data_IF_236247430715
#
_entry.id   IF_236247430715
#
_cell.length_a   1.000
_cell.length_b   1.000
_cell.length_c   1.000
_cell.angle_alpha   90.00
_cell.angle_beta   90.00
_cell.angle_gamma   90.00
#
_symmetry.space_group_name_H-M   'P 1'
#
loop_
_entity.id
_entity.type
_entity.pdbx_description
1 polymer ?
#
# COMPACT_ATOMS: atom_id res chain seq x y z
N UNK A 1 -0.23 14.74 1.42
CA UNK A 1 -0.96 15.17 0.12
C UNK A 1 -1.84 16.36 0.01
N UNK A 2 -3.08 16.26 0.23
CA UNK A 2 -4.30 17.69 0.44
C UNK A 2 -3.47 18.70 0.73
N UNK A 3 -2.40 18.95 2.22
CA UNK A 3 -2.02 20.11 2.19
C UNK A 3 -0.75 20.27 1.95
N UNK A 4 -0.16 19.58 1.02
CA UNK A 4 1.00 19.64 0.96
C UNK A 4 1.86 19.53 -0.42
N UNK A 5 0.74 19.47 -1.35
CA UNK A 5 1.17 18.69 -2.75
C UNK A 5 2.19 17.80 -2.98
N UNK A 6 1.83 16.83 -2.32
CA UNK A 6 3.06 15.71 -1.99
C UNK A 6 2.17 14.85 -2.72
N UNK A 7 2.77 13.91 -2.98
CA UNK A 7 2.22 12.30 -3.51
C UNK A 7 1.59 11.95 -2.53
N UNK A 8 0.42 11.44 -2.82
CA UNK A 8 -0.18 9.62 -1.90
C UNK A 8 0.10 9.02 -1.89
N UNK A 9 0.59 8.52 -0.89
CA UNK A 9 1.16 7.26 -0.18
C UNK A 9 0.50 6.30 -0.47
N UNK A 10 -1.19 6.08 -1.00
CA UNK A 10 -2.07 5.12 -0.72
C UNK A 10 -3.11 5.92 -1.59
N UNK A 11 -2.78 5.90 -3.01
CA UNK A 11 -3.08 5.80 -4.80
C UNK A 11 -3.89 4.66 -4.83
N UNK A 12 -5.16 4.77 -5.72
CA UNK A 12 -5.94 3.69 -6.41
C UNK A 12 -4.94 2.81 -6.93
N UNK A 13 -3.73 2.91 -7.59
CA UNK A 13 -2.76 1.63 -8.06
C UNK A 13 -2.66 1.10 -6.70
N UNK A 14 -2.66 1.07 -6.11
CA UNK A 14 -2.21 0.23 -4.48
C UNK A 14 -3.46 -0.58 -4.08
N UNK A 15 -4.52 0.19 -4.05
CA UNK A 15 -6.05 -0.30 -3.77
C UNK A 15 -6.23 -1.41 -4.85
N UNK A 16 -5.82 -1.41 -6.01
CA UNK A 16 -5.99 -1.82 -7.02
C UNK A 16 -5.04 -3.43 -7.30
N UNK A 17 -4.11 -3.03 -7.12
CA UNK A 17 -3.26 -3.86 -6.68
C UNK A 17 -3.54 -4.92 -6.10
N UNK A 18 -3.88 -4.64 -4.66
CA UNK A 18 -4.73 -5.54 -3.40
C UNK A 18 -5.62 -5.91 -3.78
N UNK A 19 -6.89 -5.80 -4.45
CA UNK A 19 -7.98 -6.01 -4.92
C UNK A 19 -7.68 -7.24 -5.68
N UNK A 20 -6.85 -6.98 -7.14
CA UNK A 20 -6.00 -8.12 -8.04
C UNK A 20 -5.57 -9.49 -7.11
N UNK A 21 -4.95 -9.27 -6.12
CA UNK A 21 -4.40 -9.91 -5.30
C UNK A 21 -5.62 -10.92 -4.22
N UNK A 22 -6.32 -10.31 -4.16
CA UNK A 22 -7.39 -11.22 -3.53
C UNK A 22 -8.32 -11.22 -4.24
N UNK A 23 -8.94 -11.32 -5.76
CA UNK A 23 -9.58 -11.90 -6.45
C UNK A 23 -8.75 -12.94 -6.83
N UNK A 24 -7.52 -12.82 -7.49
CA UNK A 24 -6.29 -14.19 -8.34
C UNK A 24 -6.84 -15.31 -6.91
N UNK A 25 -7.01 -15.26 -5.08
CA UNK A 25 -7.03 -16.43 -4.52
C UNK A 25 -7.79 -17.25 -4.69
N UNK A 26 -9.26 -16.27 -4.89
CA UNK A 26 -9.97 -16.88 -4.94
C UNK A 26 -10.95 -17.83 -6.64
N UNK A 27 -10.18 -16.95 -7.06
CA UNK A 27 -10.17 -17.88 -8.39
C UNK A 27 -9.23 -18.97 -8.94
N UNK A 28 -7.74 -18.91 -8.10
CA UNK A 28 -6.68 -19.83 -8.05
C UNK A 28 -7.26 -21.35 -7.26
N UNK A 29 -8.06 -20.61 -6.43
CA UNK A 29 -9.00 -21.62 -5.60
C UNK A 29 -10.44 -22.24 -6.12
N UNK A 30 -10.47 -21.50 -6.84
CA UNK A 30 -11.73 -22.38 -7.89
C UNK A 30 -10.93 -23.37 -9.27
N UNK A 31 -10.25 -22.70 -9.40
CA UNK A 31 -9.47 -23.53 -10.73
C UNK A 31 -8.33 -24.78 -10.32
N UNK A 32 -8.20 -23.99 -9.15
CA UNK A 32 -7.08 -25.42 -8.72
C UNK A 32 -5.65 -25.10 -9.16
N UNK A 33 -5.30 -23.81 -9.70
CA UNK A 33 -3.92 -23.13 -10.71
C UNK A 33 -3.45 -22.05 -9.90
N UNK A 34 -2.43 -21.39 -10.09
CA UNK A 34 -1.56 -20.38 -9.63
C UNK A 34 -2.01 -19.67 -10.66
N UNK A 35 -2.66 -18.56 -10.42
CA UNK A 35 -2.70 -17.19 -11.14
C UNK A 35 -1.83 -15.84 -11.03
N UNK A 36 -1.78 -15.27 -11.98
CA UNK A 36 -0.69 -14.64 -12.17
C UNK A 36 -0.91 -13.43 -12.01
N UNK A 37 -0.89 -12.79 -11.45
CA UNK A 37 -0.96 -10.75 -10.80
C UNK A 37 -0.34 -10.35 -12.25
N UNK A 38 -1.19 -9.14 -12.73
CA UNK A 38 -0.47 -8.59 -13.87
C UNK A 38 -0.54 -7.06 -13.20
N UNK A 39 -1.45 -6.98 -11.87
CA UNK A 39 -1.60 -5.36 -11.44
C UNK A 39 -0.06 -5.19 -10.82
N UNK A 40 0.15 -3.69 -11.04
CA UNK A 40 1.98 -3.30 -10.69
C UNK A 40 1.03 -1.47 -9.97
N UNK A 41 2.41 -1.48 -9.42
CA UNK A 41 2.42 -0.65 -8.53
C UNK A 41 4.03 0.50 -8.79
N UNK A 42 4.16 1.67 -8.50
CA UNK A 42 5.46 2.39 -8.16
C UNK A 42 5.67 2.00 -6.45
N UNK A 43 6.58 1.55 -6.06
CA UNK A 43 6.87 1.44 -4.55
C UNK A 43 7.17 3.13 -4.18
N UNK A 44 6.13 3.20 -2.99
CA UNK A 44 5.74 4.28 -2.61
C UNK A 44 7.49 5.03 -1.88
N UNK A 45 7.84 6.35 -1.91
CA UNK A 45 9.15 6.70 -0.96
C UNK A 45 8.86 6.25 0.55
N UNK A 46 10.04 5.55 1.35
CA UNK A 46 9.75 5.62 2.27
C UNK A 46 9.10 6.61 3.73
N UNK A 47 8.55 5.95 4.57
CA UNK A 47 8.16 7.71 5.53
C UNK A 47 9.81 8.03 6.40
N UNK A 48 9.15 9.82 5.89
CA UNK A 48 10.40 10.25 6.41
C UNK A 48 10.58 9.86 7.92
N UNK A 49 11.81 9.34 8.10
CA UNK A 49 11.81 9.14 9.53
C UNK A 49 12.60 10.58 10.29
N UNK A 50 12.02 10.61 11.16
CA UNK A 50 11.72 12.02 12.44
C UNK A 50 11.03 12.73 11.99
N UNK A 51 9.52 12.82 12.79
CA UNK A 51 8.57 13.78 13.35
C UNK A 51 7.91 12.78 13.96
N UNK A 52 8.37 12.39 15.23
CA UNK A 52 7.40 11.14 15.77
C UNK A 52 7.39 10.70 17.74
N UNK A 53 8.67 10.92 17.89
CA UNK A 53 9.39 10.27 19.09
C UNK A 53 9.32 11.53 20.24
N UNK A 54 9.75 12.41 19.77
CA UNK A 54 10.22 14.03 20.27
C UNK A 54 8.75 14.90 20.30
N UNK A 55 7.69 14.34 19.54
CA UNK A 55 6.51 15.55 19.73
C UNK A 55 5.60 14.80 20.99
N UNK A 56 5.98 14.21 21.82
CA UNK A 56 5.12 13.72 22.94
C UNK A 56 5.68 14.04 24.37
N UNK A 57 5.32 15.59 24.85
CA UNK A 57 6.21 15.64 25.94
C UNK A 57 5.39 15.25 27.10
N UNK A 58 6.03 14.00 27.53
CA UNK A 58 5.26 13.44 28.56
C UNK A 58 6.04 11.91 28.18
N UNK A 59 6.88 10.90 28.62
CA UNK A 59 7.08 9.83 28.81
C UNK A 59 8.91 9.80 29.21
N UNK A 60 8.79 10.15 30.69
CA UNK A 60 9.96 10.06 31.58
C UNK A 60 10.01 7.98 31.70
#
# INVERSE_FOLDING_TARGET
AIRTGREHLVTGRQAYHVLDVMHSFLDSSSVGRHYDITSTFTRPAPLAVGRGEDQFPGSK
#
